data_IF_780468921688
#
_entry.id   IF_780468921688
#
_cell.length_a   1.000
_cell.length_b   1.000
_cell.length_c   1.000
_cell.angle_alpha   90.00
_cell.angle_beta   90.00
_cell.angle_gamma   90.00
#
_symmetry.space_group_name_H-M   'P 1'
#
loop_
_entity.id
_entity.type
_entity.pdbx_description
1 polymer ?
#
# COMPACT_ATOMS: atom_id res chain seq x y z
N UNK A 1 -5.85 39.57 -7.36
CA UNK A 1 -4.99 37.90 -7.75
C UNK A 1 -5.42 36.65 -7.78
N UNK A 2 -5.70 36.92 -9.37
CA UNK A 2 -5.59 35.54 -10.25
C UNK A 2 -5.02 33.97 -9.45
N UNK A 3 -4.90 32.96 -8.97
CA UNK A 3 -4.19 32.29 -8.81
C UNK A 3 -4.72 31.33 -10.41
N UNK A 4 -3.61 31.58 -11.33
CA UNK A 4 -3.35 30.51 -12.62
C UNK A 4 -3.30 29.43 -11.78
N UNK A 5 -4.18 28.05 -11.57
CA UNK A 5 -4.19 27.06 -11.91
C UNK A 5 -3.02 26.49 -13.20
N UNK A 6 -2.03 26.33 -12.77
CA UNK A 6 -1.60 25.53 -13.77
C UNK A 6 -1.76 23.92 -14.06
N UNK A 7 -2.92 24.09 -15.20
CA UNK A 7 -3.52 22.43 -15.32
C UNK A 7 -2.20 21.90 -15.60
N UNK A 8 -1.43 21.14 -15.52
CA UNK A 8 0.08 20.02 -15.09
C UNK A 8 -0.96 19.00 -16.51
N UNK A 9 -0.09 18.87 -17.75
CA UNK A 9 -0.47 18.15 -18.37
C UNK A 9 -0.47 16.49 -17.65
N UNK A 10 -0.31 16.42 -16.47
CA UNK A 10 -0.69 15.14 -15.59
C UNK A 10 -1.77 14.32 -15.92
N UNK A 11 -3.24 15.05 -15.98
CA UNK A 11 -4.35 14.54 -17.14
C UNK A 11 -4.42 13.68 -17.93
N UNK A 12 -3.66 13.95 -18.79
CA UNK A 12 -3.78 13.68 -20.67
C UNK A 12 -2.78 12.06 -20.01
N UNK A 13 -1.74 12.16 -19.55
CA UNK A 13 -1.13 11.27 -19.56
C UNK A 13 -1.65 9.84 -18.80
N UNK A 14 -1.99 10.50 -17.82
CA UNK A 14 -3.27 9.38 -16.78
C UNK A 14 -4.24 8.61 -17.43
N UNK A 15 -4.88 9.58 -18.41
CA UNK A 15 -6.04 9.27 -19.54
C UNK A 15 -5.13 7.88 -20.36
N UNK A 16 -4.42 8.37 -20.98
CA UNK A 16 -3.24 7.45 -21.75
C UNK A 16 -2.99 6.02 -21.54
N UNK A 17 -2.52 6.09 -20.10
CA UNK A 17 -1.66 5.01 -19.55
C UNK A 17 -3.41 4.33 -19.13
N UNK A 18 -4.70 4.54 -18.57
CA UNK A 18 -5.58 3.99 -18.01
C UNK A 18 -6.15 2.90 -19.58
N UNK A 19 -6.16 4.22 -20.75
CA UNK A 19 -6.69 3.55 -21.98
C UNK A 19 -5.91 2.36 -22.74
N UNK A 20 -4.50 2.49 -22.70
CA UNK A 20 -3.52 1.45 -23.27
C UNK A 20 -3.72 0.16 -21.99
N UNK A 21 -3.91 0.15 -20.64
CA UNK A 21 -3.87 -0.76 -19.68
C UNK A 21 -5.17 -1.47 -19.80
N UNK A 22 -6.26 -1.00 -19.91
CA UNK A 22 -7.86 -1.47 -20.95
C UNK A 22 -7.33 -2.11 -21.86
N UNK A 23 -6.74 -1.76 -22.55
CA UNK A 23 -6.47 -2.55 -23.86
C UNK A 23 -5.77 -3.53 -23.54
N UNK A 24 -4.33 -3.64 -22.71
CA UNK A 24 -4.08 -4.97 -22.54
C UNK A 24 -4.26 -6.17 -21.54
N UNK A 25 -5.02 -5.20 -20.72
CA UNK A 25 -6.04 -6.13 -20.03
C UNK A 25 -7.42 -6.92 -21.01
N UNK A 26 -7.74 -6.23 -22.17
CA UNK A 26 -8.65 -6.99 -22.95
C UNK A 26 -8.15 -7.59 -24.20
N UNK A 27 -6.69 -7.68 -24.31
CA UNK A 27 -6.26 -8.51 -25.10
C UNK A 27 -5.58 -9.85 -24.33
N UNK A 28 -5.27 -9.33 -22.72
CA UNK A 28 -4.89 -10.89 -22.21
C UNK A 28 -5.99 -11.67 -22.15
N UNK A 29 -6.97 -11.00 -21.82
CA UNK A 29 -7.93 -12.05 -21.88
C UNK A 29 -8.68 -12.97 -23.23
N UNK A 30 -8.14 -12.18 -23.83
CA UNK A 30 -8.88 -13.04 -25.56
C UNK A 30 -7.36 -13.71 -26.23
N UNK A 31 -6.42 -13.12 -25.51
CA UNK A 31 -4.94 -14.11 -26.61
C UNK A 31 -4.24 -14.71 -25.73
N UNK A 32 -4.53 -14.47 -24.32
CA UNK A 32 -3.40 -15.46 -23.54
C UNK A 32 -3.85 -16.79 -23.34
N UNK A 33 -2.55 -17.69 -24.56
CA UNK A 33 -2.76 -19.52 -24.46
C UNK A 33 -2.72 -20.22 -23.12
N UNK A 34 -3.70 -19.98 -22.02
CA UNK A 34 -3.59 -20.19 -20.81
C UNK A 34 -5.44 -20.50 -20.28
N UNK A 35 -5.35 -21.27 -19.45
CA UNK A 35 -6.73 -21.87 -19.00
C UNK A 35 -7.34 -20.47 -18.44
N UNK A 36 -8.83 -20.06 -18.85
CA UNK A 36 -9.64 -18.97 -18.94
C UNK A 36 -9.79 -18.28 -17.31
N UNK A 37 -9.55 -19.54 -16.43
CA UNK A 37 -9.24 -19.23 -14.81
C UNK A 37 -7.99 -18.02 -14.36
N UNK A 38 -7.08 -18.62 -15.05
CA UNK A 38 -5.77 -18.44 -15.07
C UNK A 38 -5.48 -17.06 -15.75
N UNK A 39 -6.23 -17.25 -17.19
CA UNK A 39 -5.54 -15.72 -17.89
C UNK A 39 -6.80 -15.05 -16.86
N UNK A 40 -8.06 -14.20 -16.53
CA UNK A 40 -8.43 -13.76 -15.40
C UNK A 40 -7.64 -13.51 -15.03
N UNK A 41 -7.40 -14.14 -13.51
CA UNK A 41 -6.60 -14.23 -12.79
C UNK A 41 -5.06 -13.08 -13.18
N UNK A 42 -4.20 -13.58 -14.03
CA UNK A 42 -3.08 -12.48 -14.69
C UNK A 42 -3.83 -11.14 -15.09
N UNK A 43 -4.87 -11.38 -16.23
CA UNK A 43 -5.28 -9.65 -16.03
C UNK A 43 -5.54 -9.12 -15.70
N UNK A 44 -6.29 -9.23 -14.52
CA UNK A 44 -6.37 -8.72 -13.22
C UNK A 44 -5.17 -8.39 -12.45
N UNK A 45 -4.28 -9.41 -11.95
CA UNK A 45 -2.93 -8.57 -11.64
C UNK A 45 -2.24 -7.54 -12.71
N UNK A 46 -2.29 -7.84 -13.79
CA UNK A 46 -1.13 -6.80 -14.72
C UNK A 46 -2.00 -5.74 -14.95
N UNK A 47 -3.13 -5.55 -14.55
CA UNK A 47 -4.19 -4.32 -14.50
C UNK A 47 -4.00 -3.50 -13.51
N UNK A 48 -4.43 -4.25 -12.21
CA UNK A 48 -3.87 -3.46 -11.00
C UNK A 48 -2.42 -3.54 -10.87
N UNK A 49 -1.46 -3.59 -11.12
CA UNK A 49 -0.16 -3.67 -11.32
C UNK A 49 0.14 -2.70 -11.86
N UNK A 50 -0.31 -2.55 -13.08
CA UNK A 50 0.09 -1.19 -13.76
C UNK A 50 -0.70 0.70 -13.55
N UNK A 51 -1.93 -0.44 -12.96
CA UNK A 51 -2.47 1.15 -12.54
C UNK A 51 -1.97 1.60 -11.15
N UNK A 52 -0.88 0.54 -10.12
CA UNK A 52 -0.30 1.58 -8.98
C UNK A 52 1.04 1.45 -9.26
N UNK A 53 1.84 0.77 -9.78
CA UNK A 53 3.47 1.43 -10.68
C UNK A 53 3.23 2.94 -11.45
N UNK A 54 2.12 3.19 -11.92
CA UNK A 54 1.65 4.85 -12.51
C UNK A 54 1.50 5.68 -12.36
N UNK A 55 0.81 5.37 -11.03
CA UNK A 55 -0.54 6.43 -10.22
C UNK A 55 -1.46 6.97 -10.79
N UNK A 56 -1.13 6.02 -12.29
CA UNK A 56 -2.51 7.01 -12.84
C UNK A 56 -3.81 6.83 -12.13
N UNK A 57 -4.13 6.19 -11.24
CA UNK A 57 -5.63 6.19 -10.56
C UNK A 57 -5.06 6.94 -9.11
N UNK A 58 -5.86 7.33 -8.07
CA UNK A 58 -5.82 7.15 -6.83
C UNK A 58 -5.71 6.16 -5.99
N UNK A 59 -4.81 5.86 -5.33
CA UNK A 59 -4.64 4.56 -4.61
C UNK A 59 -5.77 3.74 -3.96
N UNK A 60 -6.28 4.14 -3.20
CA UNK A 60 -7.73 4.25 -2.51
C UNK A 60 -8.58 3.50 -3.50
N UNK A 61 -8.56 3.83 -4.91
CA UNK A 61 -9.68 3.54 -6.02
C UNK A 61 -8.87 2.06 -6.58
N UNK A 62 -7.66 2.25 -6.59
CA UNK A 62 -7.14 1.34 -7.28
C UNK A 62 -7.19 -0.25 -6.49
N UNK A 63 -7.36 0.18 -5.31
CA UNK A 63 -7.53 -1.06 -4.25
C UNK A 63 -8.41 -1.48 -3.93
N UNK A 64 -9.52 -0.45 -4.28
CA UNK A 64 -11.49 -0.72 -4.71
C UNK A 64 -11.82 -1.72 -5.83
N UNK A 65 -10.72 -1.38 -6.64
CA UNK A 65 -10.71 -2.20 -8.04
C UNK A 65 -10.65 -3.78 -7.91
N UNK A 66 -9.61 -3.63 -7.30
CA UNK A 66 -9.55 -5.64 -6.84
C UNK A 66 -10.17 -6.17 -6.76
N UNK A 67 -11.31 -6.06 -5.64
CA UNK A 67 -12.32 -6.70 -4.87
C UNK A 67 -13.24 -7.05 -6.03
N UNK A 68 -14.03 -5.36 -6.98
CA UNK A 68 -15.05 -5.75 -7.78
C UNK A 68 -14.57 -6.54 -9.20
N UNK A 69 -13.50 -6.49 -9.46
CA UNK A 69 -12.42 -7.15 -10.74
C UNK A 69 -12.38 -8.99 -10.46
N UNK A 70 -12.03 -9.15 -9.24
CA UNK A 70 -11.97 -10.46 -8.83
C UNK A 70 -13.87 -10.94 -9.13
N UNK A 71 -14.79 -9.65 -8.37
CA UNK A 71 -15.77 -10.50 -8.43
C UNK A 71 -17.06 -10.56 -9.75
N UNK A 72 -16.32 -9.38 -10.61
CA UNK A 72 -17.24 -9.39 -11.95
C UNK A 72 -16.22 -10.61 -12.98
N UNK A 73 -15.30 -10.70 -12.81
CA UNK A 73 -14.12 -11.73 -13.37
C UNK A 73 -14.67 -13.26 -13.14
N UNK A 74 -15.67 -13.47 -12.19
CA UNK A 74 -15.74 -14.86 -11.47
C UNK A 74 -14.56 -15.65 -10.85
N UNK A 75 -13.56 -14.45 -10.14
CA UNK A 75 -12.32 -15.51 -9.93
C UNK A 75 -12.88 -15.98 -8.55
N UNK A 76 -13.28 -14.89 -7.64
CA UNK A 76 -13.48 -15.09 -6.21
C UNK A 76 -15.37 -14.52 -6.04
N UNK A 77 -16.02 -15.58 -5.31
CA UNK A 77 -17.51 -15.55 -5.09
C UNK A 77 -17.38 -14.27 -3.78
N UNK A 78 -18.30 -12.73 -3.91
CA UNK A 78 -18.28 -11.58 -3.53
C UNK A 78 -18.05 -11.80 -2.27
N UNK A 79 -18.66 -12.40 -1.35
CA UNK A 79 -17.94 -12.55 -0.16
C UNK A 79 -16.66 -12.61 0.11
N UNK A 80 -16.10 -13.77 -0.41
CA UNK A 80 -14.56 -14.17 -0.23
C UNK A 80 -13.62 -12.84 -1.01
N UNK A 81 -13.74 -12.51 -1.98
CA UNK A 81 -13.90 -10.98 -2.65
C UNK A 81 -13.67 -9.82 -1.51
N UNK A 82 -14.47 -9.53 -0.63
CA UNK A 82 -14.59 -8.92 0.47
C UNK A 82 -14.32 -8.96 1.86
N UNK A 83 -13.97 -10.10 1.85
CA UNK A 83 -13.36 -10.92 3.30
C UNK A 83 -12.10 -10.26 4.17
N UNK A 84 -11.30 -9.68 2.78
CA UNK A 84 -9.90 -9.29 2.98
C UNK A 84 -10.14 -7.91 3.52
N UNK A 85 -11.15 -6.89 3.74
CA UNK A 85 -11.53 -5.65 4.28
C UNK A 85 -12.09 -5.80 5.79
N UNK A 86 -12.40 -7.03 6.29
CA UNK A 86 -12.69 -7.43 7.48
C UNK A 86 -11.27 -8.12 8.34
N UNK A 87 -10.42 -8.45 7.27
CA UNK A 87 -9.53 -9.19 8.15
C UNK A 87 -8.55 -8.36 9.81
N UNK A 88 -8.78 -9.31 10.31
CA UNK A 88 -8.20 -8.24 12.12
C UNK A 88 -6.93 -7.75 12.14
N UNK A 89 -5.85 -8.21 10.64
CA UNK A 89 -4.78 -7.83 11.15
C UNK A 89 -5.18 -6.00 10.53
N UNK A 90 -5.96 -6.04 9.54
CA UNK A 90 -6.10 -4.44 8.92
C UNK A 90 -6.66 -3.49 10.11
N UNK A 91 -7.15 -4.20 11.28
CA UNK A 91 -7.49 -3.26 12.46
C UNK A 91 -6.54 -3.51 13.62
N UNK A 92 -5.63 -4.25 13.39
CA UNK A 92 -4.12 -3.80 14.00
C UNK A 92 -3.43 -2.75 13.69
N UNK A 93 -3.53 -2.87 12.38
CA UNK A 93 -2.60 -1.44 11.73
C UNK A 93 -3.29 0.00 11.61
N UNK A 94 -4.37 -0.23 11.78
CA UNK A 94 -5.26 0.88 12.06
C UNK A 94 -5.02 1.28 13.68
N UNK A 95 -5.05 0.29 14.57
CA UNK A 95 -5.40 0.41 15.45
C UNK A 95 -3.24 1.23 15.81
N UNK A 96 -2.38 0.39 15.34
CA UNK A 96 -1.14 1.14 14.94
C UNK A 96 -0.85 2.58 14.40
N UNK A 97 -1.48 2.81 13.72
CA UNK A 97 -1.39 4.08 12.67
C UNK A 97 -2.19 5.31 13.60
N UNK A 98 -3.54 4.67 14.18
CA UNK A 98 -3.62 5.71 15.24
C UNK A 98 -2.91 6.17 16.61
N UNK A 99 -2.16 5.08 17.09
CA UNK A 99 -1.30 5.26 18.47
C UNK A 99 -0.47 5.95 17.77
N UNK A 100 0.48 5.65 16.36
CA UNK A 100 1.25 6.69 15.87
C UNK A 100 1.18 7.84 15.80
N UNK A 101 -0.09 8.41 15.38
CA UNK A 101 -0.46 9.27 14.94
C UNK A 101 -0.53 10.25 16.51
N UNK A 102 -1.26 9.49 17.61
CA UNK A 102 -1.32 10.14 18.72
C UNK A 102 0.11 10.10 19.22
N UNK A 103 1.16 9.35 19.32
CA UNK A 103 2.48 9.62 19.38
C UNK A 103 3.00 11.15 19.13
N UNK A 104 2.67 11.31 17.76
CA UNK A 104 3.91 12.33 17.26
C UNK A 104 2.50 13.68 17.41
N UNK A 105 1.29 13.56 17.89
CA UNK A 105 1.18 14.76 17.99
C UNK A 105 1.70 15.29 19.66
N UNK A 106 2.07 14.11 20.03
CA UNK A 106 2.27 14.64 21.39
C UNK A 106 4.11 14.55 21.69
N UNK A 107 4.29 15.01 20.28
CA UNK A 107 5.86 15.07 20.04
C UNK A 107 6.73 13.75 21.15
N UNK A 108 6.76 12.56 20.93
CA UNK A 108 7.11 11.51 21.82
C UNK A 108 8.20 11.25 20.81
N UNK A 109 7.68 10.82 19.50
CA UNK A 109 8.77 10.44 18.71
C UNK A 109 9.72 11.70 18.14
N UNK A 110 9.83 12.59 18.34
CA UNK A 110 10.78 14.18 18.43
C UNK A 110 11.88 13.94 19.53
N UNK A 111 10.84 13.74 20.75
CA UNK A 111 11.20 13.88 22.28
C UNK A 111 12.75 12.24 22.09
N UNK A 112 12.48 11.06 21.85
CA UNK A 112 12.63 9.80 21.74
C UNK A 112 14.14 10.13 20.63
N UNK A 113 13.64 10.69 19.62
CA UNK A 113 14.92 10.86 18.76
C UNK A 113 16.04 11.60 19.57
N UNK A 114 15.25 12.74 19.74
CA UNK A 114 16.41 13.68 20.47
C UNK A 114 17.15 12.99 21.93
N UNK A 115 17.12 12.27 22.39
CA UNK A 115 17.44 10.91 23.30
C UNK A 115 18.65 10.14 22.43
N UNK A 116 18.35 9.64 21.52
CA UNK A 116 19.32 9.06 20.97
C UNK A 116 20.80 9.46 20.51
N UNK A 117 19.94 10.88 20.06
CA UNK A 117 21.47 11.37 19.40
C UNK A 117 21.92 11.97 20.51
N UNK A 118 21.73 12.53 21.65
CA UNK A 118 22.15 13.13 23.02
C UNK A 118 23.36 11.74 22.93
N UNK A 119 22.69 10.41 23.25
CA UNK A 119 23.62 9.02 23.42
C UNK A 119 24.49 8.60 22.43
N UNK A 120 24.17 9.33 21.10
CA UNK A 120 25.07 8.68 20.40
C UNK A 120 26.41 10.00 19.91
N UNK A 121 25.83 10.90 21.24
CA UNK A 121 27.59 11.89 21.26
C UNK A 121 28.09 12.54 20.00
N UNK A 122 27.36 12.96 19.17
CA UNK A 122 27.64 13.56 17.66
C UNK A 122 28.27 12.68 16.38
N UNK A 123 28.16 11.41 16.82
CA UNK A 123 28.35 10.15 16.32
C UNK A 123 27.32 9.94 15.38
N UNK A 124 27.52 9.80 13.90
CA UNK A 124 26.91 9.27 13.11
C UNK A 124 26.71 7.85 12.99
N UNK A 125 27.67 7.14 13.27
CA UNK A 125 27.73 5.79 13.19
C UNK A 125 27.11 5.01 14.40
N UNK A 126 26.96 5.66 15.63
CA UNK A 126 26.60 5.40 16.76
C UNK A 126 24.95 6.01 16.72
N UNK A 127 24.64 6.66 16.30
CA UNK A 127 23.13 7.06 16.12
C UNK A 127 22.60 6.25 15.28
N UNK A 128 23.07 5.88 14.32
CA UNK A 128 22.37 4.44 13.37
C UNK A 128 22.48 3.44 13.94
N UNK A 129 23.05 2.88 14.72
CA UNK A 129 23.42 1.95 15.32
C UNK A 129 22.05 1.73 16.70
N UNK A 130 22.12 3.03 17.26
CA UNK A 130 21.39 3.10 18.23
C UNK A 130 19.99 3.12 17.47
N UNK A 131 19.56 3.82 16.49
CA UNK A 131 18.58 3.67 16.22
C UNK A 131 18.28 2.08 15.28
N UNK A 132 18.94 1.86 14.67
CA UNK A 132 18.91 0.09 14.44
C UNK A 132 18.12 -0.49 15.35
N UNK A 133 19.02 -0.77 16.51
CA UNK A 133 18.96 -1.76 18.12
C UNK A 133 16.97 -1.16 18.00
N UNK A 134 17.16 0.14 18.69
CA UNK A 134 15.60 0.29 18.57
C UNK A 134 14.82 -0.14 18.21
N UNK A 135 14.94 0.04 16.49
CA UNK A 135 13.75 -0.68 15.35
C UNK A 135 13.89 -1.90 15.56
N UNK A 136 14.97 -3.03 16.17
CA UNK A 136 14.87 -4.30 15.86
C UNK A 136 14.17 -4.99 16.92
N UNK A 137 14.85 -3.91 18.15
CA UNK A 137 13.99 -4.50 19.17
C UNK A 137 12.21 -4.12 19.40
N UNK A 138 11.77 -2.92 19.10
CA UNK A 138 10.97 -2.51 18.94
C UNK A 138 9.81 -4.09 17.77
N UNK A 139 10.58 -4.62 16.41
CA UNK A 139 10.07 -5.28 16.01
C UNK A 139 10.17 -6.44 16.47
N UNK A 140 11.10 -6.72 16.69
CA UNK A 140 10.79 -8.30 17.81
C UNK A 140 9.78 -8.50 18.91
N UNK A 141 9.42 -6.79 19.32
CA UNK A 141 8.09 -7.13 20.62
C UNK A 141 7.19 -7.36 19.70
N UNK A 142 6.56 -6.50 18.69
CA UNK A 142 5.47 -6.79 17.36
C UNK A 142 5.31 -8.07 16.65
N UNK A 143 6.59 -8.41 16.41
CA UNK A 143 6.60 -9.95 15.97
C UNK A 143 5.82 -10.93 16.99
N UNK A 144 5.99 -11.13 18.40
CA UNK A 144 6.09 -11.76 19.61
C UNK A 144 4.22 -11.75 19.84
N UNK A 145 4.31 -10.42 20.14
CA UNK A 145 2.49 -10.38 19.83
C UNK A 145 2.00 -10.97 18.44
N UNK A 146 1.80 -10.75 17.25
CA UNK A 146 1.33 -11.21 16.36
C UNK A 146 1.22 -12.87 16.15
N UNK A 147 2.20 -13.92 16.94
CA UNK A 147 2.57 -15.13 17.00
C UNK A 147 2.19 -15.58 17.99
N UNK A 148 1.45 -14.94 19.08
CA UNK A 148 0.48 -15.31 20.41
C UNK A 148 -0.51 -15.40 20.16
N UNK A 149 -1.44 -15.21 19.12
CA UNK A 149 -2.82 -14.60 19.23
C UNK A 149 -3.35 -15.92 18.40
N UNK A 150 -2.53 -16.99 17.90
CA UNK A 150 -3.36 -18.07 17.24
C UNK A 150 -3.96 -19.11 17.95
#
# INVERSE_FOLDING_TARGET
>A
MRHRTTDTPKGHRNYVIIACDVLLFLAMLKWLPVEPEVARGLAVLTFIGILWLTEALHVTVTSLLVPVLAMFMGILPGEKALSGFADPTIFLFFGGFALAGALHEQKIDAWLAGKILRMARGSLGMALILIFLATAFLSMWMSNTATGGG
#
